data_IF_855694208497
#
_entry.id   IF_855694208497
#
_cell.length_a   1.000
_cell.length_b   1.000
_cell.length_c   1.000
_cell.angle_alpha   90.00
_cell.angle_beta   90.00
_cell.angle_gamma   90.00
#
_symmetry.space_group_name_H-M   'P 1'
#
loop_
_entity.id
_entity.type
_entity.pdbx_description
1 polymer ?
#
# COMPACT_ATOMS: atom_id res chain seq x y z
N UNK A 1 14.72 -39.51 3.73
CA UNK A 1 15.08 -39.47 5.11
C UNK A 1 15.80 -38.22 5.69
N UNK A 2 15.03 -37.77 6.15
CA UNK A 2 15.50 -35.94 6.99
C UNK A 2 14.35 -35.70 7.85
N UNK A 3 13.48 -36.48 8.48
CA UNK A 3 12.37 -36.12 9.14
C UNK A 3 12.34 -36.68 10.48
N UNK A 4 13.73 -37.17 11.05
CA UNK A 4 14.10 -37.55 12.21
C UNK A 4 14.38 -36.54 13.32
N UNK A 5 15.20 -35.00 12.88
CA UNK A 5 15.55 -34.13 14.23
C UNK A 5 14.33 -33.46 14.88
N UNK A 6 12.84 -33.98 14.66
CA UNK A 6 12.12 -32.88 15.29
C UNK A 6 11.97 -33.28 16.60
N UNK A 7 12.07 -34.36 17.50
CA UNK A 7 11.18 -35.26 18.44
C UNK A 7 11.82 -35.18 19.49
N UNK A 8 13.58 -34.54 19.41
CA UNK A 8 14.05 -34.60 21.32
C UNK A 8 14.38 -34.00 21.67
N UNK A 9 13.03 -32.39 21.80
CA UNK A 9 12.92 -31.80 23.02
C UNK A 9 11.45 -31.27 23.35
N UNK A 10 11.13 -32.79 23.60
CA UNK A 10 9.24 -32.81 24.28
C UNK A 10 9.61 -34.03 25.24
N UNK A 11 10.66 -34.14 26.06
CA UNK A 11 10.09 -35.01 27.05
C UNK A 11 11.40 -35.02 28.67
N UNK A 12 11.38 -33.40 28.60
CA UNK A 12 12.11 -32.67 29.74
C UNK A 12 11.25 -32.89 30.84
N UNK A 13 9.97 -33.50 30.80
CA UNK A 13 9.03 -32.39 32.23
C UNK A 13 8.63 -33.44 33.44
N UNK A 14 9.10 -34.39 34.29
CA UNK A 14 8.46 -34.41 35.46
C UNK A 14 9.44 -33.91 36.46
N UNK A 15 9.06 -33.18 37.81
CA UNK A 15 9.02 -32.77 39.10
C UNK A 15 7.77 -31.58 39.28
N UNK A 16 6.89 -32.51 39.86
CA UNK A 16 5.54 -31.93 40.86
C UNK A 16 6.34 -31.14 41.90
N UNK A 17 5.48 -30.04 42.85
CA UNK A 17 4.28 -30.10 42.82
C UNK A 17 3.87 -28.24 42.65
N UNK A 18 2.25 -28.28 42.39
CA UNK A 18 1.82 -26.90 42.32
C UNK A 18 1.70 -26.43 43.57
N UNK A 19 1.74 -25.60 44.06
CA UNK A 19 0.76 -24.44 44.93
C UNK A 19 0.25 -23.17 43.79
N UNK A 20 -0.85 -23.24 43.71
CA UNK A 20 -1.85 -21.85 42.80
C UNK A 20 -2.91 -21.48 44.46
N UNK A 21 -3.41 -20.51 44.78
CA UNK A 21 -3.42 -19.31 44.00
C UNK A 21 -3.07 -17.97 44.73
N UNK A 22 -2.09 -16.99 44.03
CA UNK A 22 -2.18 -15.61 44.24
C UNK A 22 -2.76 -14.82 42.85
N UNK A 23 -3.62 -14.23 42.96
CA UNK A 23 -3.91 -13.48 41.93
C UNK A 23 -3.38 -12.01 41.90
N UNK A 24 -2.37 -12.18 41.12
CA UNK A 24 -1.25 -10.91 41.23
C UNK A 24 -0.22 -11.10 40.00
N UNK A 25 -0.92 -11.84 38.66
CA UNK A 25 0.21 -11.81 37.19
C UNK A 25 -0.44 -12.78 36.43
N UNK A 26 -2.11 -12.39 36.26
CA UNK A 26 -3.14 -12.91 35.32
C UNK A 26 -3.41 -11.87 34.38
N UNK A 27 -2.44 -10.40 34.35
CA UNK A 27 -3.23 -9.48 33.35
C UNK A 27 -2.56 -9.16 32.56
N UNK A 28 -1.42 -9.85 32.32
CA UNK A 28 -0.94 -9.14 30.89
C UNK A 28 -0.42 -9.95 29.83
N UNK A 29 -0.44 -11.30 29.94
CA UNK A 29 0.08 -12.08 29.05
C UNK A 29 -0.89 -12.25 27.80
N UNK A 30 -2.71 -11.77 27.78
CA UNK A 30 -3.20 -12.03 27.18
C UNK A 30 -3.60 -10.90 25.84
N UNK A 31 -2.42 -10.09 26.06
CA UNK A 31 -1.86 -8.63 25.26
C UNK A 31 -0.80 -8.88 24.53
N UNK A 32 0.00 -9.74 24.89
CA UNK A 32 1.23 -9.80 23.75
C UNK A 32 1.67 -10.26 23.07
N UNK A 33 0.49 -11.40 22.70
CA UNK A 33 0.44 -12.41 21.62
C UNK A 33 0.42 -11.74 19.90
N UNK A 34 -0.61 -10.68 20.20
CA UNK A 34 -1.13 -9.68 19.25
C UNK A 34 -0.24 -9.11 18.37
N UNK A 35 0.98 -8.15 19.38
CA UNK A 35 1.56 -7.40 18.69
C UNK A 35 3.19 -8.23 18.91
N UNK A 36 3.68 -9.52 19.04
CA UNK A 36 5.08 -10.02 18.97
C UNK A 36 5.30 -10.55 18.03
N UNK A 37 3.70 -10.79 17.08
CA UNK A 37 3.90 -11.46 15.69
C UNK A 37 4.28 -10.58 14.38
N UNK A 38 4.14 -9.55 14.80
CA UNK A 38 4.37 -8.41 14.14
C UNK A 38 5.56 -8.14 13.87
N UNK A 39 5.89 -7.83 14.82
CA UNK A 39 7.64 -7.37 15.28
C UNK A 39 8.38 -8.61 14.53
N UNK A 40 8.43 -9.98 15.22
CA UNK A 40 9.46 -11.36 14.50
C UNK A 40 8.71 -11.40 13.20
N UNK A 41 7.61 -11.55 12.32
CA UNK A 41 7.70 -11.28 10.68
C UNK A 41 8.55 -10.76 10.34
N UNK A 42 7.99 -9.34 10.70
CA UNK A 42 8.73 -8.19 9.54
C UNK A 42 10.91 -8.50 9.99
N UNK A 43 11.17 -8.56 10.63
CA UNK A 43 12.39 -8.85 11.14
C UNK A 43 12.76 -10.06 10.12
N UNK A 44 11.87 -11.52 10.22
CA UNK A 44 12.19 -12.24 9.64
C UNK A 44 11.85 -12.21 7.91
N UNK A 45 10.98 -11.67 7.90
CA UNK A 45 10.89 -10.65 5.93
C UNK A 45 12.30 -10.47 5.84
N UNK A 46 12.75 -9.63 7.03
CA UNK A 46 14.22 -8.36 6.13
C UNK A 46 15.35 -8.88 5.84
N UNK A 47 15.41 -10.12 7.10
CA UNK A 47 16.82 -10.89 6.30
C UNK A 47 16.21 -11.98 5.97
N UNK A 48 15.70 -12.26 5.23
CA UNK A 48 14.80 -13.54 4.28
C UNK A 48 15.43 -12.96 2.58
N UNK A 49 14.67 -11.62 2.62
CA UNK A 49 14.43 -10.70 1.16
C UNK A 49 16.57 -10.11 1.39
N UNK A 50 16.14 -9.38 2.19
CA UNK A 50 18.26 -8.77 2.15
C UNK A 50 17.73 -7.62 1.35
N UNK A 51 18.61 -6.39 1.12
CA UNK A 51 18.47 -4.79 1.00
C UNK A 51 17.93 -5.06 -0.69
N UNK A 52 18.01 -6.63 -1.40
CA UNK A 52 17.65 -5.95 -2.84
C UNK A 52 15.76 -6.43 -2.54
N UNK A 53 15.64 -7.39 -2.00
CA UNK A 53 14.16 -7.98 -2.22
C UNK A 53 13.59 -6.83 -1.12
N UNK A 54 14.00 -6.11 0.01
CA UNK A 54 13.07 -5.16 0.02
C UNK A 54 13.12 -3.64 -0.65
N UNK A 55 14.53 -3.06 -1.60
CA UNK A 55 14.05 -2.12 -2.38
C UNK A 55 13.06 -3.15 -3.76
N UNK A 56 12.88 -4.28 -3.91
CA UNK A 56 11.34 -4.74 -4.88
C UNK A 56 10.62 -4.35 -4.02
N UNK A 57 10.32 -4.86 -3.05
CA UNK A 57 8.77 -4.46 -2.08
C UNK A 57 8.50 -2.99 -2.37
N UNK A 58 9.72 -1.91 -2.11
CA UNK A 58 9.24 -0.67 -2.36
C UNK A 58 8.95 0.10 -3.42
N UNK A 59 9.54 -0.76 -4.39
CA UNK A 59 9.04 -0.26 -6.06
C UNK A 59 7.91 -0.90 -6.52
N UNK A 60 7.54 -1.69 -5.88
CA UNK A 60 6.08 -2.49 -5.77
C UNK A 60 5.37 -2.00 -4.81
N UNK A 61 5.31 -1.32 -4.31
CA UNK A 61 4.82 -0.78 -3.09
C UNK A 61 4.05 0.56 -3.72
N UNK A 62 5.30 1.34 -4.05
CA UNK A 62 5.09 2.59 -4.78
C UNK A 62 4.37 2.95 -6.40
N UNK A 63 5.16 1.37 -7.21
CA UNK A 63 4.31 1.16 -8.34
C UNK A 63 2.75 0.91 -7.96
N UNK A 64 1.88 0.07 -7.45
CA UNK A 64 0.48 0.27 -6.56
C UNK A 64 0.00 1.50 -6.26
N UNK A 65 0.56 2.56 -5.40
CA UNK A 65 -0.06 3.45 -5.23
C UNK A 65 -0.08 4.84 -6.50
N UNK A 66 1.25 4.60 -6.92
CA UNK A 66 1.10 5.07 -8.42
C UNK A 66 -0.11 4.56 -9.35
N UNK A 67 -0.96 3.52 -9.11
CA UNK A 67 -1.67 3.22 -10.01
C UNK A 67 -3.05 3.62 -9.62
N UNK A 68 -3.37 3.71 -8.17
CA UNK A 68 -4.47 3.95 -7.62
C UNK A 68 -4.78 5.35 -7.82
N UNK A 69 -3.39 6.07 -7.46
CA UNK A 69 -3.30 7.69 -7.80
C UNK A 69 -4.11 8.27 -9.23
N UNK A 70 -3.51 7.19 -10.30
CA UNK A 70 -4.13 7.31 -11.62
C UNK A 70 -5.66 6.79 -11.83
N UNK A 71 -5.84 5.79 -11.13
CA UNK A 71 -7.48 5.80 -11.38
C UNK A 71 -8.50 6.77 -10.52
N UNK A 72 -7.75 6.95 -9.73
CA UNK A 72 -8.57 8.32 -9.02
C UNK A 72 -8.34 9.82 -10.09
N UNK A 73 -7.45 9.98 -10.55
CA UNK A 73 -6.84 11.55 -11.05
C UNK A 73 -7.16 10.92 -12.55
N UNK A 74 -7.67 10.31 -13.10
CA UNK A 74 -7.17 9.98 -14.86
C UNK A 74 -6.71 10.84 -15.18
N UNK A 75 -7.47 12.24 -15.37
CA UNK A 75 -7.52 13.51 -16.44
C UNK A 75 -6.77 14.35 -16.10
N UNK A 76 -5.55 15.02 -17.07
CA UNK A 76 -4.78 16.14 -16.87
C UNK A 76 -5.67 16.93 -17.23
N UNK A 77 -4.63 18.78 -17.11
CA UNK A 77 -5.48 19.66 -17.28
C UNK A 77 -4.97 20.36 -18.79
N UNK A 78 -6.38 20.42 -19.78
CA UNK A 78 -5.55 20.82 -21.19
C UNK A 78 -4.39 21.86 -21.08
N UNK A 79 -3.17 21.66 -21.70
CA UNK A 79 -2.31 22.61 -21.61
C UNK A 79 -2.74 23.55 -22.60
N UNK A 80 -3.97 24.03 -23.55
CA UNK A 80 -3.77 25.29 -24.23
C UNK A 80 -5.09 26.03 -23.37
N UNK A 81 -6.21 25.31 -22.76
CA UNK A 81 -7.22 26.36 -21.89
C UNK A 81 -6.57 26.38 -20.36
N UNK A 82 -5.42 25.73 -19.65
CA UNK A 82 -5.35 25.30 -18.59
C UNK A 82 -6.60 24.61 -17.85
N UNK A 83 -6.94 23.92 -17.85
CA UNK A 83 -8.13 23.50 -17.12
C UNK A 83 -9.61 23.96 -17.62
N UNK A 84 -9.66 25.62 -17.95
CA UNK A 84 -10.87 26.12 -17.99
C UNK A 84 -12.13 25.31 -18.99
N UNK A 85 -11.62 24.92 -19.83
CA UNK A 85 -12.44 24.23 -20.89
C UNK A 85 -12.84 25.03 -22.13
N UNK A 86 -12.52 26.51 -22.05
CA UNK A 86 -12.76 27.97 -22.98
C UNK A 86 -12.52 28.70 -22.62
N UNK A 87 -12.31 29.39 -23.71
CA UNK A 87 -11.40 30.58 -24.06
C UNK A 87 -12.64 32.03 -24.10
N UNK A 88 -12.09 32.87 -23.43
CA UNK A 88 -12.53 34.26 -23.75
C UNK A 88 -12.02 34.87 -23.85
N UNK A 89 -13.25 36.23 -25.30
CA UNK A 89 -12.56 36.90 -25.56
C UNK A 89 -12.27 37.74 -25.01
N UNK A 90 -11.01 38.40 -25.96
CA UNK A 90 -10.10 39.77 -25.41
C UNK A 90 -10.59 41.23 -25.62
N UNK A 91 -12.00 41.50 -26.59
CA UNK A 91 -12.65 42.56 -26.41
C UNK A 91 -14.30 42.40 -25.76
N UNK A 92 -14.57 41.06 -25.59
CA UNK A 92 -15.81 41.28 -25.08
C UNK A 92 -15.59 39.38 -24.07
N UNK A 93 -15.84 39.79 -22.39
CA UNK A 93 -15.61 39.38 -21.09
C UNK A 93 -16.66 38.13 -21.48
N UNK A 94 -17.63 38.74 -22.14
CA UNK A 94 -18.87 37.90 -22.35
C UNK A 94 -18.99 36.80 -22.91
N UNK A 95 -18.37 36.85 -24.16
CA UNK A 95 -18.12 35.86 -25.24
C UNK A 95 -16.91 34.87 -24.98
N UNK A 96 -16.90 33.54 -24.58
CA UNK A 96 -16.70 32.53 -24.84
C UNK A 96 -16.37 31.56 -25.62
N UNK A 97 -15.37 30.49 -25.95
CA UNK A 97 -15.53 30.01 -27.46
C UNK A 97 -15.28 28.32 -26.51
N UNK A 98 -15.38 27.21 -27.19
CA UNK A 98 -15.01 25.75 -26.56
C UNK A 98 -13.57 25.93 -27.07
N UNK A 99 -12.57 25.03 -25.86
CA UNK A 99 -11.32 25.11 -26.42
C UNK A 99 -11.21 23.90 -27.29
N UNK A 100 -10.69 24.26 -28.96
CA UNK A 100 -10.44 22.81 -29.57
C UNK A 100 -9.97 21.81 -29.52
N UNK A 101 -9.34 22.47 -28.76
CA UNK A 101 -7.88 21.16 -28.17
C UNK A 101 -8.45 19.68 -27.27
N UNK A 102 -9.20 20.08 -25.86
CA UNK A 102 -10.10 19.23 -25.21
C UNK A 102 -11.62 19.15 -25.88
N UNK A 103 -12.34 19.94 -26.62
CA UNK A 103 -13.51 20.01 -26.73
C UNK A 103 -14.52 20.52 -26.27
N UNK A 104 -14.10 21.73 -25.17
CA UNK A 104 -15.00 21.92 -24.21
C UNK A 104 -14.48 21.23 -22.85
N UNK A 105 -13.97 20.13 -22.80
CA UNK A 105 -13.88 19.43 -21.31
C UNK A 105 -12.81 20.13 -20.52
N UNK A 106 -12.03 20.88 -20.72
CA UNK A 106 -10.76 21.32 -19.72
C UNK A 106 -9.90 20.39 -19.48
N UNK A 107 -9.98 18.97 -19.74
CA UNK A 107 -9.22 17.68 -19.16
C UNK A 107 -9.38 16.95 -20.43
N UNK A 108 -7.90 16.29 -20.12
CA UNK A 108 -7.57 14.89 -21.55
C UNK A 108 -7.12 13.96 -20.65
N UNK A 109 -7.68 12.70 -20.94
CA UNK A 109 -7.35 11.07 -20.44
C UNK A 109 -5.36 11.43 -20.43
N UNK A 110 -5.11 11.28 -19.29
CA UNK A 110 -3.41 10.74 -19.04
C UNK A 110 -3.32 9.54 -19.73
N UNK A 111 -2.14 9.53 -20.49
CA UNK A 111 -1.40 8.31 -21.15
C UNK A 111 -1.17 7.41 -19.92
N UNK A 112 -0.98 7.23 -18.90
CA UNK A 112 -0.69 5.72 -18.35
C UNK A 112 -2.37 5.31 -18.24
N UNK A 113 -3.53 6.26 -18.16
CA UNK A 113 -4.94 5.67 -17.80
C UNK A 113 -5.39 5.02 -19.62
N UNK A 114 -4.36 5.44 -20.41
CA UNK A 114 -5.02 5.19 -22.11
C UNK A 114 -4.15 3.82 -22.02
N UNK A 115 -3.01 3.72 -20.88
CA UNK A 115 -1.88 2.47 -21.39
C UNK A 115 -2.64 1.34 -20.32
N UNK A 116 -3.25 1.61 -19.14
CA UNK A 116 -3.33 0.38 -18.02
C UNK A 116 -4.90 0.10 -18.27
N UNK A 117 -5.79 1.09 -18.48
CA UNK A 117 -7.08 1.09 -18.27
C UNK A 117 -7.82 0.85 -19.83
N UNK A 118 -7.31 0.56 -21.12
CA UNK A 118 -7.43 0.58 -22.15
C UNK A 118 -8.76 -0.46 -22.40
N UNK A 119 -10.32 0.43 -22.09
CA UNK A 119 -11.33 -0.25 -22.46
C UNK A 119 -11.55 -0.05 -24.23
#
# INVERSE_FOLDING_TARGET
MNLAVHIAVALGSTAAPNPQPTNAAAGQAAGQVADAQADSTAADIATALGPTGMLFLLLLAGFAVYLISLSLHPNAKCGRCKGAGRHRGTLFSYATRPCNSCKGRGTHPRLGRKVLFKT
#
